data_IF_843858695744
#
_entry.id   IF_843858695744
#
_cell.length_a   1.000
_cell.length_b   1.000
_cell.length_c   1.000
_cell.angle_alpha   90.00
_cell.angle_beta   90.00
_cell.angle_gamma   90.00
#
_symmetry.space_group_name_H-M   'P 1'
#
loop_
_entity.id
_entity.type
_entity.pdbx_description
1 polymer ?
#
# COMPACT_ATOMS: atom_id res chain seq x y z
N UNK A 1 -31.81 -8.59 -0.99
CA UNK A 1 -31.66 -9.68 0.19
C UNK A 1 -31.84 -8.69 1.56
N UNK A 2 -32.58 -9.82 2.60
CA UNK A 2 -33.03 -9.34 3.59
C UNK A 2 -32.04 -8.82 4.43
N UNK A 3 -32.29 -7.43 5.70
CA UNK A 3 -31.10 -7.48 6.52
C UNK A 3 -31.15 -7.99 7.16
N UNK A 4 -29.71 -8.59 7.46
CA UNK A 4 -29.65 -9.56 8.27
C UNK A 4 -29.18 -9.18 9.65
N UNK A 5 -29.97 -9.27 11.32
CA UNK A 5 -29.45 -8.80 11.84
C UNK A 5 -28.36 -9.06 12.51
N UNK A 6 -27.36 -8.08 13.38
CA UNK A 6 -26.40 -7.94 14.11
C UNK A 6 -25.81 -9.59 14.71
N UNK A 7 -26.85 -10.29 14.98
CA UNK A 7 -26.69 -11.79 15.92
C UNK A 7 -26.31 -12.70 14.94
N UNK A 8 -27.22 -12.34 13.46
CA UNK A 8 -26.59 -13.81 12.61
C UNK A 8 -25.69 -13.00 11.59
N UNK A 9 -25.05 -11.91 11.93
CA UNK A 9 -23.70 -11.84 11.32
C UNK A 9 -22.73 -12.26 12.06
N UNK A 10 -22.69 -12.01 13.57
CA UNK A 10 -21.83 -12.67 14.26
C UNK A 10 -22.11 -14.14 14.61
N UNK A 11 -23.09 -14.71 14.25
CA UNK A 11 -23.37 -16.14 14.59
C UNK A 11 -22.30 -17.02 13.10
N UNK A 12 -22.45 -16.12 11.55
CA UNK A 12 -22.11 -16.40 10.31
C UNK A 12 -20.33 -16.50 10.85
N UNK A 13 -19.77 -15.65 11.07
CA UNK A 13 -18.41 -15.33 11.26
C UNK A 13 -17.71 -16.19 12.58
N UNK A 14 -18.61 -16.11 13.75
CA UNK A 14 -18.49 -17.98 14.61
C UNK A 14 -18.61 -19.16 13.80
N UNK A 15 -19.29 -19.48 12.50
CA UNK A 15 -19.12 -20.45 12.25
C UNK A 15 -18.07 -20.47 11.16
N UNK A 16 -17.07 -19.15 10.70
CA UNK A 16 -16.18 -19.35 9.60
C UNK A 16 -15.15 -19.86 10.26
N UNK A 17 -14.91 -18.80 11.91
CA UNK A 17 -13.77 -19.10 12.17
C UNK A 17 -13.82 -20.55 13.25
N UNK A 18 -14.72 -21.36 13.25
CA UNK A 18 -14.53 -22.41 13.53
C UNK A 18 -14.22 -23.69 12.69
N UNK A 19 -14.49 -23.36 11.18
CA UNK A 19 -14.37 -23.85 9.59
C UNK A 19 -12.77 -23.63 9.81
N UNK A 20 -12.51 -22.27 9.74
CA UNK A 20 -10.83 -22.09 9.91
C UNK A 20 -10.09 -23.10 10.87
N UNK A 21 -10.65 -23.12 11.40
CA UNK A 21 -9.71 -24.06 13.06
C UNK A 21 -9.70 -25.70 12.31
N UNK A 22 -10.92 -26.00 11.94
CA UNK A 22 -10.78 -27.34 11.46
C UNK A 22 -10.72 -27.76 10.45
N UNK A 23 -10.38 -27.03 9.55
CA UNK A 23 -9.60 -27.07 8.10
C UNK A 23 -8.36 -26.39 8.41
N UNK A 24 -7.45 -26.13 9.26
CA UNK A 24 -6.24 -25.56 9.46
C UNK A 24 -4.66 -26.60 8.36
N UNK A 25 -5.43 -27.63 7.78
CA UNK A 25 -4.45 -28.66 7.18
C UNK A 25 -4.98 -28.80 5.72
N UNK A 26 -5.99 -28.17 5.02
CA UNK A 26 -6.79 -28.13 3.84
C UNK A 26 -6.72 -26.69 3.17
N UNK A 27 -5.47 -25.67 2.51
CA UNK A 27 -5.56 -24.66 1.89
C UNK A 27 -7.15 -24.09 1.16
N UNK A 28 -7.95 -24.89 0.37
CA UNK A 28 -8.55 -25.33 -0.33
C UNK A 28 -10.07 -24.89 0.44
N UNK A 29 -10.39 -25.76 1.73
CA UNK A 29 -11.15 -25.28 2.38
C UNK A 29 -10.98 -23.66 3.39
N UNK A 30 -9.89 -23.72 3.88
CA UNK A 30 -9.27 -22.58 4.30
C UNK A 30 -9.81 -21.43 3.08
N UNK A 31 -9.18 -21.23 1.92
CA UNK A 31 -9.57 -20.36 0.68
C UNK A 31 -11.13 -20.24 0.99
N UNK A 32 -12.16 -21.20 0.66
CA UNK A 32 -13.73 -20.76 0.62
C UNK A 32 -13.66 -20.15 2.40
N UNK A 33 -13.32 -20.05 3.43
CA UNK A 33 -13.66 -19.47 4.52
C UNK A 33 -13.38 -18.50 4.69
N UNK A 34 -12.16 -18.16 4.24
CA UNK A 34 -11.63 -16.72 4.20
C UNK A 34 -12.54 -15.79 3.34
N UNK A 35 -12.57 -16.62 1.96
CA UNK A 35 -13.63 -15.25 1.06
C UNK A 35 -15.13 -15.59 2.02
N UNK A 36 -15.96 -16.50 2.35
CA UNK A 36 -16.77 -15.94 3.46
C UNK A 36 -16.85 -15.12 4.27
N UNK A 37 -15.63 -15.23 4.51
CA UNK A 37 -14.90 -13.96 5.60
C UNK A 37 -15.37 -12.69 5.24
N UNK A 38 -14.43 -12.66 4.70
CA UNK A 38 -14.41 -11.50 3.41
C UNK A 38 -16.02 -10.52 2.70
N UNK A 39 -16.59 -11.54 2.20
CA UNK A 39 -17.92 -11.21 1.75
C UNK A 39 -18.80 -10.57 2.84
N UNK A 40 -18.52 -10.89 3.96
CA UNK A 40 -19.56 -10.52 5.49
C UNK A 40 -19.02 -8.90 5.68
N UNK A 41 -17.45 -8.52 5.45
CA UNK A 41 -17.04 -7.47 5.84
C UNK A 41 -17.66 -6.02 5.49
N UNK A 42 -18.00 -6.01 4.75
CA UNK A 42 -19.43 -4.97 4.58
C UNK A 42 -20.75 -4.95 5.44
N UNK A 43 -21.12 -5.19 5.97
CA UNK A 43 -22.41 -5.78 6.42
C UNK A 43 -21.65 -5.30 8.04
N UNK A 44 -19.89 -6.03 8.55
CA UNK A 44 -19.56 -6.08 9.82
C UNK A 44 -19.22 -4.69 10.19
N UNK A 45 -18.77 -4.15 9.43
CA UNK A 45 -18.15 -2.15 9.55
C UNK A 45 -19.70 -1.50 9.55
N UNK A 46 -20.46 -1.70 8.99
CA UNK A 46 -21.99 -1.24 8.81
C UNK A 46 -22.49 -1.57 10.10
N UNK A 47 -22.96 -2.14 10.21
CA UNK A 47 -23.12 -3.23 12.14
C UNK A 47 -22.40 -2.11 13.54
N UNK A 48 -21.28 -2.77 13.16
CA UNK A 48 -20.07 -1.75 13.88
C UNK A 48 -19.95 -0.38 14.23
N UNK A 49 -20.33 0.48 13.05
CA UNK A 49 -20.36 1.87 13.04
C UNK A 49 -21.63 2.17 14.34
N UNK A 50 -22.74 1.53 13.86
CA UNK A 50 -23.80 1.70 14.95
C UNK A 50 -23.83 1.02 16.63
N UNK A 51 -22.89 0.31 17.05
CA UNK A 51 -22.88 -0.26 18.15
C UNK A 51 -21.48 0.35 18.94
N UNK A 52 -22.30 0.39 20.36
CA UNK A 52 -20.88 0.82 21.31
C UNK A 52 -19.66 0.08 21.25
N UNK A 53 -18.54 1.15 20.87
CA UNK A 53 -17.50 0.08 20.87
C UNK A 53 -16.71 -0.23 22.42
N UNK A 54 -16.07 -1.11 22.63
CA UNK A 54 -15.69 -1.81 23.44
C UNK A 54 -14.40 -0.91 24.45
N UNK A 55 -14.38 -0.84 25.79
CA UNK A 55 -13.40 0.18 26.30
C UNK A 55 -12.39 0.24 25.73
N UNK A 56 -11.73 -1.02 25.13
CA UNK A 56 -10.34 -0.96 25.02
C UNK A 56 -10.08 -0.70 23.80
N UNK A 57 -10.85 -0.65 22.80
CA UNK A 57 -11.14 0.28 21.80
C UNK A 57 -11.34 1.21 22.05
N UNK A 58 -12.34 2.13 22.41
CA UNK A 58 -11.86 3.65 22.58
C UNK A 58 -10.80 3.79 23.51
N UNK A 59 -10.07 3.05 24.21
CA UNK A 59 -8.76 3.69 24.97
C UNK A 59 -8.06 3.76 23.62
N UNK A 60 -7.65 2.33 22.71
CA UNK A 60 -7.11 2.86 21.48
C UNK A 60 -7.23 4.01 21.01
N UNK A 61 -7.68 4.55 20.45
CA UNK A 61 -8.72 5.71 19.55
C UNK A 61 -8.29 6.92 20.45
N UNK A 62 -8.57 6.94 21.92
CA UNK A 62 -7.91 8.02 22.43
C UNK A 62 -6.46 8.10 22.18
N UNK A 63 -5.37 6.95 22.28
CA UNK A 63 -4.26 6.89 22.48
C UNK A 63 -3.91 6.91 21.45
N UNK A 64 -4.27 6.31 20.12
CA UNK A 64 -3.69 6.58 18.74
C UNK A 64 -4.02 7.56 17.94
N UNK A 65 -5.33 8.50 18.70
CA UNK A 65 -6.12 9.81 17.57
C UNK A 65 -6.41 9.20 16.13
N UNK A 66 -7.07 7.84 16.10
CA UNK A 66 -7.49 6.83 15.21
C UNK A 66 -9.00 6.73 15.35
N UNK A 67 -9.65 6.95 14.83
CA UNK A 67 -11.48 7.05 14.33
C UNK A 67 -12.02 5.47 13.75
N UNK A 68 -12.65 5.01 14.60
CA UNK A 68 -13.00 3.64 13.78
C UNK A 68 -13.40 2.59 14.62
N UNK A 69 -14.09 1.29 14.15
CA UNK A 69 -15.21 0.47 15.03
C UNK A 69 -15.13 -0.61 14.17
N UNK A 70 -15.02 -1.71 15.72
CA UNK A 70 -15.38 -3.32 15.45
C UNK A 70 -16.42 -4.00 16.64
N UNK A 71 -16.83 -4.89 15.97
CA UNK A 71 -17.98 -5.60 16.65
C UNK A 71 -17.38 -6.05 17.84
N UNK A 72 -17.77 -5.94 19.09
CA UNK A 72 -17.21 -6.20 20.47
C UNK A 72 -17.60 -8.07 20.74
N UNK A 73 -18.63 -8.03 20.55
CA UNK A 73 -18.97 -9.42 20.11
C UNK A 73 -18.22 -10.34 19.51
N UNK A 74 -17.52 -9.97 18.66
CA UNK A 74 -16.98 -10.84 17.90
C UNK A 74 -15.65 -9.75 17.17
N UNK A 75 -14.37 -9.76 17.79
CA UNK A 75 -13.50 -9.05 17.28
C UNK A 75 -12.97 -9.58 15.87
N UNK A 76 -13.28 -9.01 14.59
CA UNK A 76 -12.72 -9.81 13.77
C UNK A 76 -11.07 -10.01 13.46
N UNK A 77 -10.33 -9.33 13.96
CA UNK A 77 -8.96 -9.15 14.48
C UNK A 77 -8.13 -10.38 15.05
N UNK A 78 -9.06 -11.30 15.81
CA UNK A 78 -9.05 -12.55 16.28
C UNK A 78 -8.70 -13.81 15.13
N UNK A 79 -9.39 -13.53 14.01
CA UNK A 79 -8.91 -14.16 12.81
C UNK A 79 -7.16 -14.46 12.38
N UNK A 80 -6.84 -13.13 12.71
CA UNK A 80 -5.41 -12.67 12.21
C UNK A 80 -4.39 -14.06 12.39
N UNK A 81 -4.73 -14.24 13.61
CA UNK A 81 -3.32 -15.49 14.15
C UNK A 81 -3.50 -16.46 12.72
N UNK A 82 -4.93 -16.78 12.90
CA UNK A 82 -5.09 -18.05 12.26
C UNK A 82 -4.84 -17.93 10.40
N UNK A 83 -5.18 -16.81 9.78
CA UNK A 83 -4.83 -16.29 8.73
C UNK A 83 -3.04 -16.55 8.54
N UNK A 84 -2.34 -15.56 9.41
CA UNK A 84 -1.31 -16.24 9.67
C UNK A 84 -0.29 -17.02 9.13
N UNK A 85 -0.67 -17.98 10.26
CA UNK A 85 -0.12 -19.38 10.05
C UNK A 85 -0.84 -20.18 8.92
N UNK A 86 -1.92 -19.96 8.44
CA UNK A 86 -2.69 -20.49 7.07
C UNK A 86 -1.24 -19.71 6.08
N UNK A 87 -1.31 -18.84 5.76
CA UNK A 87 -0.26 -18.18 4.76
C UNK A 87 0.95 -18.65 4.94
N UNK A 88 1.83 -18.97 6.42
CA UNK A 88 3.05 -19.42 6.31
C UNK A 88 3.06 -20.89 6.03
N UNK A 89 1.77 -21.69 6.43
CA UNK A 89 1.83 -23.02 5.34
C UNK A 89 1.78 -23.11 4.28
N UNK A 90 0.71 -22.60 3.75
CA UNK A 90 0.51 -22.33 2.59
C UNK A 90 1.08 -21.25 1.47
N UNK A 91 2.08 -21.18 1.50
CA UNK A 91 2.23 -19.69 1.32
C UNK A 91 2.29 -19.62 -0.38
N UNK A 92 2.42 -20.69 -1.19
CA UNK A 92 2.12 -20.94 -2.81
C UNK A 92 0.77 -21.12 -2.98
N UNK A 93 -0.20 -21.22 -2.36
CA UNK A 93 -1.61 -21.01 -2.64
C UNK A 93 -2.35 -19.92 -3.06
N UNK A 94 -2.19 -19.59 -4.19
CA UNK A 94 -2.58 -18.37 -4.61
C UNK A 94 -3.95 -17.62 -4.37
N UNK A 95 -5.18 -18.55 -4.40
CA UNK A 95 -6.14 -18.75 -4.23
C UNK A 95 -6.13 -17.65 -2.43
N UNK A 96 -6.11 -18.94 -1.80
CA UNK A 96 -5.65 -18.33 -0.62
C UNK A 96 -4.69 -17.17 -0.05
N UNK A 97 -4.01 -16.91 -0.41
CA UNK A 97 -2.75 -15.57 -0.36
C UNK A 97 -3.76 -14.77 -1.32
N UNK A 98 -4.88 -14.33 -2.11
CA UNK A 98 -5.50 -13.15 -2.81
C UNK A 98 -6.79 -13.12 -1.53
N UNK A 99 -7.43 -14.50 -0.71
CA UNK A 99 -8.73 -13.86 0.46
C UNK A 99 -8.02 -13.04 1.25
N UNK A 100 -7.07 -14.04 1.90
CA UNK A 100 -6.38 -13.37 2.88
C UNK A 100 -6.22 -11.93 2.83
N UNK A 101 -5.16 -11.20 1.65
CA UNK A 101 -4.36 -10.20 1.13
C UNK A 101 -5.46 -9.58 1.56
N UNK A 102 -6.27 -9.62 0.63
CA UNK A 102 -7.81 -8.80 0.71
C UNK A 102 -8.39 -8.59 1.94
N UNK A 103 -9.01 -9.43 2.43
CA UNK A 103 -9.43 -9.17 4.14
C UNK A 103 -8.63 -8.52 5.01
N UNK A 104 -7.19 -8.76 4.81
CA UNK A 104 -6.14 -8.03 5.99
C UNK A 104 -5.99 -6.87 5.61
N UNK A 105 -6.17 -6.15 4.67
CA UNK A 105 -6.32 -5.22 4.15
C UNK A 105 -7.63 -4.29 4.87
N UNK A 106 -8.50 -4.34 4.74
CA UNK A 106 -9.39 -4.12 5.50
C UNK A 106 -9.45 -4.13 7.00
N UNK A 107 -8.89 -5.55 7.13
CA UNK A 107 -8.88 -5.49 9.15
C UNK A 107 -8.10 -4.50 9.42
N UNK A 108 -6.77 -4.20 9.00
CA UNK A 108 -5.76 -3.64 9.07
C UNK A 108 -6.13 -2.12 9.06
N UNK A 109 -6.92 -1.84 7.96
CA UNK A 109 -8.02 -0.48 7.91
C UNK A 109 -8.56 0.05 8.88
N UNK A 110 -9.04 -0.68 9.59
CA UNK A 110 -10.06 -0.29 10.67
C UNK A 110 -9.30 0.38 11.98
N UNK A 111 -8.53 -0.37 12.85
CA UNK A 111 -7.95 -0.18 14.25
C UNK A 111 -6.68 -0.75 14.24
N UNK A 112 -6.10 0.04 14.75
CA UNK A 112 -4.53 0.08 15.37
C UNK A 112 -4.45 -1.24 15.64
N UNK A 113 -5.19 -2.09 16.81
CA UNK A 113 -5.14 -2.84 17.64
C UNK A 113 -4.82 -4.05 16.45
N UNK A 114 -6.04 -3.98 15.30
CA UNK A 114 -5.43 -5.17 14.19
C UNK A 114 -4.15 -4.84 13.84
N UNK A 115 -3.81 -3.52 13.80
CA UNK A 115 -2.77 -3.30 12.84
C UNK A 115 -1.71 -4.54 13.45
N UNK A 116 -1.58 -3.95 14.94
CA UNK A 116 -0.56 -4.22 16.25
C UNK A 116 -0.83 -6.02 16.20
N UNK A 117 -1.86 -6.75 16.07
CA UNK A 117 -1.86 -8.05 16.35
C UNK A 117 -1.35 -8.70 14.20
N UNK A 118 -1.39 -8.05 13.45
CA UNK A 118 -1.27 -8.39 12.59
C UNK A 118 0.29 -8.55 12.57
N UNK A 119 1.22 -7.22 12.83
CA UNK A 119 2.30 -7.23 12.89
C UNK A 119 2.50 -8.42 14.35
N UNK A 120 2.29 -8.58 15.45
CA UNK A 120 2.30 -9.82 16.33
C UNK A 120 2.44 -11.28 16.15
N UNK A 121 1.10 -11.59 15.38
CA UNK A 121 1.05 -12.85 14.94
C UNK A 121 1.51 -13.72 14.09
N UNK A 122 2.68 -13.02 12.77
CA UNK A 122 3.24 -12.80 12.08
C UNK A 122 3.03 -12.68 10.59
N UNK A 123 1.61 -11.78 10.58
CA UNK A 123 1.11 -11.88 9.29
C UNK A 123 1.94 -11.32 7.85
N UNK A 124 3.09 -10.34 8.55
CA UNK A 124 4.05 -10.08 7.65
C UNK A 124 4.77 -11.00 6.94
N UNK A 125 5.22 -11.97 7.89
CA UNK A 125 5.65 -12.90 7.62
C UNK A 125 5.08 -13.45 6.77
N UNK A 126 4.10 -14.19 6.93
CA UNK A 126 3.07 -14.88 6.00
C UNK A 126 2.86 -14.32 4.32
N UNK A 127 2.52 -13.24 4.37
CA UNK A 127 2.20 -11.99 3.56
C UNK A 127 3.89 -12.15 2.47
N UNK A 128 4.92 -11.70 3.03
CA UNK A 128 6.05 -11.90 2.47
C UNK A 128 6.40 -13.62 1.78
N UNK A 129 6.05 -14.72 2.59
CA UNK A 129 6.48 -15.96 2.30
C UNK A 129 5.54 -16.15 0.66
N UNK A 130 4.36 -15.66 0.44
CA UNK A 130 3.17 -15.59 -0.43
C UNK A 130 4.06 -15.02 -1.53
N UNK A 131 4.72 -13.37 -1.45
CA UNK A 131 4.67 -12.81 -2.28
C UNK A 131 6.23 -13.45 -3.23
N UNK A 132 7.23 -14.31 -2.07
CA UNK A 132 8.03 -14.89 -2.50
C UNK A 132 7.96 -16.05 -3.08
N UNK A 133 6.84 -16.74 -3.04
CA UNK A 133 6.40 -17.93 -3.98
C UNK A 133 5.58 -17.05 -4.99
N UNK A 134 5.14 -16.30 -5.04
CA UNK A 134 4.69 -15.38 -6.31
C UNK A 134 5.82 -14.87 -7.55
N UNK A 135 7.11 -14.39 -6.29
CA UNK A 135 8.32 -14.08 -7.67
C UNK A 135 8.72 -15.08 -8.32
N UNK A 136 8.79 -16.56 -7.96
CA UNK A 136 9.04 -17.71 -8.51
C UNK A 136 8.21 -17.67 -9.77
N UNK A 137 7.23 -17.05 -10.27
CA UNK A 137 6.33 -16.80 -11.58
C UNK A 137 7.50 -16.69 -12.93
N UNK A 138 7.71 -17.45 -13.75
CA UNK A 138 8.47 -17.19 -14.60
C UNK A 138 8.28 -15.77 -15.94
N UNK A 139 6.85 -15.28 -15.69
CA UNK A 139 5.85 -14.49 -15.99
C UNK A 139 4.87 -14.11 -15.08
N UNK A 140 4.71 -13.04 -15.34
CA UNK A 140 3.54 -12.59 -14.49
C UNK A 140 2.12 -12.34 -15.62
N UNK A 141 1.10 -12.99 -15.30
CA UNK A 141 0.08 -12.26 -16.05
C UNK A 141 -0.52 -11.54 -15.24
N UNK A 142 -1.35 -11.15 -16.00
CA UNK A 142 -2.78 -9.97 -14.97
C UNK A 142 -3.31 -10.13 -13.77
N UNK A 143 -3.56 -11.37 -13.61
CA UNK A 143 -3.85 -12.13 -12.78
C UNK A 143 -3.08 -12.38 -10.76
N UNK A 144 -1.72 -12.12 -11.63
CA UNK A 144 -0.35 -12.33 -10.60
C UNK A 144 -0.21 -10.98 -10.36
N UNK A 145 -0.45 -9.78 -11.31
CA UNK A 145 -0.20 -8.79 -10.89
C UNK A 145 -0.94 -8.34 -9.98
N UNK A 146 -2.21 -8.57 -9.93
CA UNK A 146 -2.93 -7.80 -8.76
C UNK A 146 -3.11 -8.96 -7.64
N UNK A 147 -2.61 -9.91 -7.80
CA UNK A 147 -2.02 -11.07 -6.57
C UNK A 147 -0.90 -10.17 -5.83
N UNK A 148 -0.25 -9.81 -6.72
CA UNK A 148 1.06 -8.79 -6.08
C UNK A 148 0.42 -7.64 -5.35
N UNK A 149 -0.10 -6.83 -6.25
CA UNK A 149 -1.19 -5.69 -5.28
C UNK A 149 -1.65 -5.92 -4.37
N UNK A 150 -2.48 -7.19 -4.05
CA UNK A 150 -3.09 -7.34 -3.27
C UNK A 150 -2.36 -7.67 -1.95
N UNK A 151 -1.37 -8.26 -2.13
CA UNK A 151 -0.24 -8.53 -1.07
C UNK A 151 0.13 -7.22 -0.72
N UNK A 152 0.59 -6.63 -1.18
CA UNK A 152 2.09 -5.70 -1.25
C UNK A 152 0.65 -4.47 -0.31
N UNK A 153 -0.46 -4.27 -0.95
CA UNK A 153 -1.27 -3.45 -0.24
C UNK A 153 -1.64 -4.51 1.36
N UNK A 154 -1.70 -5.35 1.34
CA UNK A 154 -1.78 -5.83 2.55
C UNK A 154 -0.60 -5.46 3.55
N UNK A 155 0.37 -5.97 3.67
CA UNK A 155 2.22 -5.51 4.03
C UNK A 155 1.87 -4.00 4.37
N UNK A 156 1.42 -3.05 3.89
CA UNK A 156 1.30 -1.77 3.44
C UNK A 156 0.50 -0.96 4.85
N UNK A 157 -1.17 -1.63 5.06
CA UNK A 157 -2.09 -1.40 5.63
C UNK A 157 -1.95 -2.30 6.90
N UNK A 158 -1.55 -3.32 7.20
CA UNK A 158 -0.63 -3.98 8.77
C UNK A 158 0.69 -3.12 9.04
N UNK A 159 1.30 -2.31 8.21
CA UNK A 159 2.41 -1.77 8.69
C UNK A 159 2.58 -0.41 8.88
N UNK A 160 1.62 0.30 7.78
CA UNK A 160 1.44 1.81 8.16
C UNK A 160 0.56 2.54 9.35
N UNK A 161 1.27 3.62 10.17
CA UNK A 161 1.02 4.12 11.27
C UNK A 161 -0.17 4.61 11.04
N UNK A 162 -0.98 4.70 12.04
CA UNK A 162 -2.51 4.90 11.91
C UNK A 162 -3.03 6.61 11.82
N UNK A 163 -2.43 7.03 10.85
CA UNK A 163 -2.95 8.39 10.05
C UNK A 163 -2.14 9.37 10.37
N UNK A 164 -2.47 10.25 9.68
CA UNK A 164 -1.83 11.75 9.93
C UNK A 164 -1.72 12.38 11.41
N UNK A 165 -2.83 12.10 12.06
CA UNK A 165 -2.60 12.29 13.65
C UNK A 165 -1.93 11.72 14.75
N UNK A 166 -1.53 10.43 14.07
CA UNK A 166 -0.49 9.59 14.97
C UNK A 166 1.09 10.49 15.03
N UNK A 167 1.45 10.92 14.16
CA UNK A 167 2.44 11.84 14.01
C UNK A 167 2.86 12.74 15.08
N UNK A 168 1.72 13.66 15.46
CA UNK A 168 1.34 14.56 16.96
C UNK A 168 1.20 13.80 18.30
N UNK A 169 1.12 12.43 18.35
CA UNK A 169 1.27 11.50 19.49
C UNK A 169 2.12 11.44 20.03
N UNK A 170 2.55 11.71 21.72
CA UNK A 170 3.58 11.81 22.33
C UNK A 170 4.54 10.48 22.09
N UNK A 171 6.13 10.92 21.96
CA UNK A 171 7.14 9.90 21.38
C UNK A 171 6.95 8.28 22.13
N UNK A 172 6.49 8.08 23.16
CA UNK A 172 6.01 6.93 24.30
C UNK A 172 5.11 5.55 23.22
N UNK A 173 3.95 6.66 22.58
CA UNK A 173 2.92 5.96 21.84
C UNK A 173 3.80 5.70 20.37
N UNK A 174 4.57 6.61 19.96
CA UNK A 174 5.19 6.33 18.62
C UNK A 174 5.95 4.93 18.69
N UNK A 175 6.88 5.29 19.57
CA UNK A 175 7.84 3.91 19.89
C UNK A 175 7.23 2.64 20.05
N UNK A 176 5.73 2.61 21.28
CA UNK A 176 5.11 1.31 21.23
C UNK A 176 4.90 0.71 19.74
N UNK A 177 4.04 1.56 18.75
CA UNK A 177 3.51 1.34 17.62
C UNK A 177 5.01 0.91 16.67
N UNK A 178 6.06 1.56 16.53
CA UNK A 178 7.46 1.19 15.80
C UNK A 178 8.39 0.50 16.53
N UNK A 179 8.07 -0.12 17.80
CA UNK A 179 8.93 -1.07 18.18
C UNK A 179 8.45 -2.83 17.77
N UNK A 180 6.98 -2.60 17.26
CA UNK A 180 6.17 -3.63 16.78
C UNK A 180 6.42 -3.88 15.84
N UNK A 181 6.90 -2.57 15.13
CA UNK A 181 6.93 -2.89 13.57
C UNK A 181 8.46 -3.19 13.24
N UNK A 182 8.95 -2.54 14.23
CA UNK A 182 10.86 -2.84 13.95
C UNK A 182 11.14 -4.32 14.02
N UNK A 183 10.19 -4.67 15.22
CA UNK A 183 10.88 -6.30 15.36
C UNK A 183 10.36 -7.10 14.27
N UNK A 184 8.76 -7.05 13.94
CA UNK A 184 8.36 -7.97 12.94
C UNK A 184 9.00 -7.50 11.33
N UNK A 185 9.07 -6.19 11.11
CA UNK A 185 10.05 -6.39 9.69
C UNK A 185 11.37 -6.75 10.02
N UNK A 186 12.35 -6.93 10.91
CA UNK A 186 13.40 -7.43 11.20
C UNK A 186 13.48 -9.04 11.53
N UNK A 187 12.24 -9.48 11.87
CA UNK A 187 12.18 -10.99 12.10
C UNK A 187 12.15 -11.84 10.56
N UNK A 188 11.12 -11.22 9.67
CA UNK A 188 10.96 -11.57 8.23
C UNK A 188 11.77 -12.22 7.30
N UNK A 189 11.60 -13.49 7.21
CA UNK A 189 12.95 -14.49 6.80
C UNK A 189 11.98 -15.00 5.08
N UNK A 190 12.61 -15.10 4.14
CA UNK A 190 12.31 -15.95 3.27
C UNK A 190 12.72 -17.55 3.67
N UNK A 191 12.21 -18.06 2.68
CA UNK A 191 11.85 -19.95 2.79
C UNK A 191 13.26 -20.00 2.26
N UNK A 192 14.58 -20.26 2.16
CA UNK A 192 15.46 -21.11 2.07
C UNK A 192 16.00 -21.50 0.57
N UNK A 193 14.73 -21.96 -0.11
CA UNK A 193 14.84 -22.70 -1.31
C UNK A 193 13.88 -21.43 -2.79
N UNK A 194 13.22 -20.73 -1.89
CA UNK A 194 12.64 -19.67 -3.00
C UNK A 194 13.60 -18.68 -3.14
N UNK A 195 14.95 -18.46 -1.88
CA UNK A 195 15.99 -17.92 -2.09
C UNK A 195 17.23 -18.15 -3.22
N UNK A 196 16.86 -19.26 -2.60
CA UNK A 196 17.85 -20.17 -4.15
C UNK A 196 17.69 -20.36 -5.20
N UNK A 197 16.56 -20.50 -5.39
CA UNK A 197 15.48 -20.46 -6.45
C UNK A 197 15.50 -18.97 -7.58
N UNK A 198 15.57 -17.91 -6.78
CA UNK A 198 15.86 -16.77 -7.34
C UNK A 198 17.00 -16.42 -7.58
N UNK A 199 17.89 -16.72 -6.76
CA UNK A 199 19.36 -16.61 -6.91
C UNK A 199 20.05 -17.57 -8.24
N UNK A 200 19.61 -19.05 -8.13
CA UNK A 200 19.44 -19.64 -9.29
C UNK A 200 19.24 -19.16 -10.97
N UNK A 201 18.30 -18.35 -10.86
CA UNK A 201 17.24 -17.41 -12.44
C UNK A 201 18.56 -16.29 -12.57
N UNK A 202 18.89 -16.37 -11.35
CA UNK A 202 19.70 -14.70 -11.84
C UNK A 202 18.92 -13.45 -11.38
N UNK A 203 17.92 -13.77 -10.82
CA UNK A 203 16.71 -12.89 -10.26
C UNK A 203 17.64 -12.09 -9.39
N UNK A 204 18.09 -12.66 -8.20
CA UNK A 204 19.07 -11.78 -7.32
C UNK A 204 20.67 -12.31 -7.44
N UNK A 205 21.51 -11.74 -7.33
CA UNK A 205 22.86 -11.90 -6.62
C UNK A 205 22.59 -12.52 -5.19
N UNK A 206 23.88 -13.44 -4.90
CA UNK A 206 23.73 -14.07 -3.28
C UNK A 206 24.49 -12.66 -2.32
N UNK A 207 23.37 -11.89 -2.08
CA UNK A 207 23.42 -10.33 -1.48
C UNK A 207 24.04 -11.26 0.01
N UNK A 208 24.09 -12.41 0.64
CA UNK A 208 24.16 -12.56 2.12
C UNK A 208 23.18 -12.10 3.37
N UNK A 209 23.70 -11.42 4.01
CA UNK A 209 22.35 -11.19 5.30
C UNK A 209 21.92 -9.45 4.67
N UNK A 210 20.79 -9.62 4.23
CA UNK A 210 19.59 -8.81 4.17
C UNK A 210 18.59 -8.77 4.90
N UNK A 211 17.56 -7.59 4.77
CA UNK A 211 16.40 -7.60 5.32
C UNK A 211 15.45 -8.02 4.48
N UNK A 212 14.96 -9.48 4.19
CA UNK A 212 14.14 -9.99 3.22
C UNK A 212 12.76 -9.41 2.93
N UNK A 213 12.39 -8.88 3.48
CA UNK A 213 11.15 -8.20 3.12
C UNK A 213 11.60 -6.73 1.70
N UNK A 214 13.10 -5.86 2.43
CA UNK A 214 13.14 -4.84 1.38
C UNK A 214 13.46 -5.23 0.14
N UNK A 215 14.74 -6.50 0.51
CA UNK A 215 14.93 -7.22 -0.97
C UNK A 215 13.53 -7.48 -1.84
N UNK A 216 12.97 -8.29 -1.33
CA UNK A 216 11.49 -8.77 -2.21
C UNK A 216 10.93 -7.43 -3.04
N UNK A 217 10.47 -6.73 -1.71
CA UNK A 217 9.67 -5.24 -2.22
C UNK A 217 10.72 -4.52 -3.86
N UNK A 218 12.17 -4.35 -3.23
CA UNK A 218 13.16 -3.87 -4.36
C UNK A 218 12.70 -4.89 -5.72
N UNK A 219 13.11 -6.39 -5.80
CA UNK A 219 12.54 -6.76 -6.73
C UNK A 219 11.09 -6.78 -7.53
N UNK A 220 10.45 -6.50 -6.97
CA UNK A 220 8.82 -6.29 -7.39
C UNK A 220 8.79 -5.12 -8.16
N UNK A 221 9.42 -3.72 -7.18
CA UNK A 221 9.51 -2.93 -8.07
C UNK A 221 10.32 -2.81 -9.45
N UNK A 222 11.77 -3.47 -9.59
CA UNK A 222 12.80 -3.67 -10.55
C UNK A 222 11.68 -4.07 -12.07
N UNK A 223 11.03 -5.76 -11.32
CA UNK A 223 10.01 -6.08 -12.22
C UNK A 223 9.24 -5.85 -12.66
N UNK A 224 8.25 -4.74 -12.32
CA UNK A 224 7.07 -4.22 -12.22
C UNK A 224 7.61 -3.21 -13.44
N UNK A 225 8.32 -1.93 -13.00
CA UNK A 225 9.18 -1.15 -14.04
C UNK A 225 9.74 -1.62 -15.70
N UNK A 226 10.32 -2.71 -15.45
CA UNK A 226 10.45 -3.49 -16.98
C UNK A 226 8.80 -3.93 -17.53
N UNK A 227 7.75 -4.61 -16.77
CA UNK A 227 7.16 -4.57 -17.59
C UNK A 227 5.96 -3.59 -17.77
N UNK A 228 5.61 -2.58 -17.14
CA UNK A 228 5.13 -1.17 -17.71
C UNK A 228 5.56 -0.71 -18.79
N UNK A 229 7.09 -1.03 -19.58
CA UNK A 229 6.74 -0.42 -21.02
C UNK A 229 5.69 -0.72 -21.96
N UNK A 230 5.37 -2.00 -21.80
CA UNK A 230 3.93 -2.77 -22.58
C UNK A 230 2.71 -2.49 -22.19
N UNK A 231 2.33 -2.00 -21.09
CA UNK A 231 1.35 -1.99 -21.12
C UNK A 231 1.01 -1.08 -19.65
N UNK A 232 0.69 0.00 -19.62
CA UNK A 232 0.35 1.36 -18.38
C UNK A 232 -1.02 1.43 -17.79
N UNK A 233 -1.70 1.30 -18.48
CA UNK A 233 -3.31 1.27 -17.72
C UNK A 233 -3.34 0.07 -16.75
N UNK A 234 -3.02 -0.98 -17.08
CA UNK A 234 -3.32 -2.09 -16.41
C UNK A 234 -2.83 -2.39 -15.09
N UNK A 235 -2.25 -1.49 -14.72
CA UNK A 235 -1.20 -1.37 -13.58
C UNK A 235 -0.82 -0.46 -12.45
N UNK A 236 -1.74 0.49 -13.09
CA UNK A 236 -2.11 1.79 -11.76
C UNK A 236 -2.01 1.71 -10.69
N UNK A 237 -1.44 2.12 -9.54
CA UNK A 237 -1.41 1.96 -8.27
C UNK A 237 -1.17 0.85 -7.44
N UNK A 238 -0.13 0.04 -8.35
CA UNK A 238 0.13 -1.17 -7.87
C UNK A 238 1.60 -0.58 -7.46
N UNK A 239 2.59 0.02 -8.00
CA UNK A 239 4.08 0.97 -7.84
C UNK A 239 3.42 1.19 -6.59
N UNK A 240 2.38 1.95 -6.20
CA UNK A 240 2.39 2.97 -5.29
C UNK A 240 2.31 2.14 -3.77
N UNK A 241 1.75 0.61 -3.62
CA UNK A 241 1.86 -0.19 -2.76
C UNK A 241 3.18 -0.83 -2.42
N UNK A 242 3.95 -1.21 -3.71
CA UNK A 242 5.35 -1.40 -3.56
C UNK A 242 6.09 0.02 -2.44
N UNK A 243 6.19 0.90 -3.20
CA UNK A 243 7.06 2.15 -2.48
C UNK A 243 6.55 2.72 -1.13
N UNK A 244 5.10 2.52 -0.82
CA UNK A 244 4.93 2.39 0.12
C UNK A 244 4.95 1.34 1.35
N UNK A 245 5.35 0.35 0.85
CA UNK A 245 6.05 -1.12 1.96
C UNK A 245 7.65 -0.52 1.76
N UNK A 246 8.00 -0.02 1.39
CA UNK A 246 9.46 0.20 1.32
C UNK A 246 10.15 1.85 2.23
N UNK A 247 9.15 2.52 2.38
CA UNK A 247 8.46 3.62 3.08
C UNK A 247 8.19 3.21 4.49
N UNK A 248 6.72 2.09 4.92
CA UNK A 248 6.52 2.05 5.90
C UNK A 248 7.92 1.18 6.77
N UNK A 249 8.43 0.41 6.04
CA UNK A 249 10.32 -0.25 6.25
C UNK A 249 10.96 0.55 7.09
N UNK A 250 11.22 1.98 6.57
CA UNK A 250 12.16 2.47 7.05
C UNK A 250 11.82 3.12 7.87
N UNK A 251 10.05 3.73 7.76
CA UNK A 251 9.75 4.26 8.93
C UNK A 251 9.86 3.40 10.20
N UNK A 252 9.74 2.16 10.52
CA UNK A 252 10.11 1.63 11.53
C UNK A 252 11.51 1.54 11.98
N UNK A 253 12.68 1.83 10.72
CA UNK A 253 14.07 1.65 11.04
C UNK A 253 14.49 2.99 11.52
N UNK A 254 13.40 4.09 11.92
CA UNK A 254 13.99 5.28 12.02
C UNK A 254 14.34 6.17 10.56
N UNK A 255 14.00 5.74 9.49
CA UNK A 255 14.15 6.18 8.41
C UNK A 255 15.77 5.65 8.02
N UNK A 256 15.49 4.76 7.96
CA UNK A 256 17.15 4.03 7.64
C UNK A 256 16.80 2.65 6.89
N UNK A 257 17.99 1.65 6.72
CA UNK A 257 17.29 0.52 5.93
C UNK A 257 18.20 -0.64 6.99
N UNK A 258 17.57 -1.27 7.48
CA UNK A 258 18.66 -2.05 8.31
C UNK A 258 19.15 -3.00 7.51
N UNK A 259 20.53 -4.01 7.96
CA UNK A 259 21.32 -4.53 7.18
C UNK A 259 21.64 -4.28 4.99
N UNK A 260 21.50 -2.61 5.21
CA UNK A 260 22.31 -2.36 3.84
C UNK A 260 23.48 -1.59 4.24
N UNK A 261 23.29 -0.70 5.06
CA UNK A 261 24.80 -0.40 5.08
C UNK A 261 26.48 -1.00 5.01
N UNK A 262 26.18 -2.22 5.66
CA UNK A 262 27.03 -3.66 5.53
C UNK A 262 26.97 -3.94 4.04
N UNK A 263 26.34 -3.86 3.22
CA UNK A 263 26.07 -4.53 2.25
C UNK A 263 26.04 -3.74 0.61
N UNK A 264 26.86 -3.96 0.01
CA UNK A 264 27.74 -2.61 -0.73
C UNK A 264 27.38 -3.50 -2.09
N UNK A 265 26.63 -4.76 -2.24
CA UNK A 265 26.33 -4.99 -3.47
C UNK A 265 24.80 -5.19 -2.91
N UNK A 266 24.16 -5.31 -2.19
CA UNK A 266 22.16 -5.23 -2.00
C UNK A 266 22.39 -3.33 -2.07
N UNK A 267 23.28 -2.58 -1.54
CA UNK A 267 22.61 -0.96 -1.92
C UNK A 267 22.74 -0.77 -2.92
N UNK A 268 23.54 -1.38 -3.93
CA UNK A 268 24.21 -0.96 -5.77
C UNK A 268 23.10 -1.27 -5.97
N UNK A 269 22.09 -2.52 -6.08
CA UNK A 269 21.25 -3.36 -6.18
C UNK A 269 19.93 -2.47 -6.05
N UNK A 270 19.99 -1.95 -4.71
CA UNK A 270 18.73 -1.29 -4.37
C UNK A 270 18.81 0.69 -5.06
N UNK A 271 19.91 1.06 -4.72
CA UNK A 271 19.70 1.83 -5.21
C UNK A 271 19.51 2.08 -6.73
N UNK A 272 20.03 1.32 -7.60
CA UNK A 272 19.74 1.23 -9.34
C UNK A 272 18.68 1.08 -9.63
N UNK A 273 17.90 -0.07 -8.70
CA UNK A 273 16.29 -0.11 -8.95
C UNK A 273 15.81 0.68 -8.89
N UNK A 274 15.71 1.83 -7.84
CA UNK A 274 14.91 3.07 -7.36
C UNK A 274 15.54 4.30 -8.74
N UNK A 275 16.23 4.13 -9.03
CA UNK A 275 16.91 5.52 -9.89
C UNK A 275 16.50 5.16 -11.42
N UNK A 276 16.17 3.96 -11.79
CA UNK A 276 15.91 3.73 -12.85
C UNK A 276 14.37 3.35 -12.80
N UNK A 277 13.75 2.92 -11.97
CA UNK A 277 12.14 2.88 -11.92
C UNK A 277 11.59 4.72 -11.80
N UNK A 278 12.77 5.33 -11.27
CA UNK A 278 12.35 6.80 -10.94
C UNK A 278 11.94 7.59 -12.89
N UNK A 279 12.91 7.05 -13.22
CA UNK A 279 12.99 7.68 -14.91
C UNK A 279 12.15 6.62 -15.78
N UNK A 280 11.95 6.02 -15.51
CA UNK A 280 10.43 5.09 -16.58
C UNK A 280 9.18 5.64 -16.28
N UNK A 281 9.56 6.48 -15.07
CA UNK A 281 7.97 6.71 -13.95
C UNK A 281 7.76 8.46 -14.61
N UNK A 282 8.57 9.31 -15.32
CA UNK A 282 8.53 10.47 -15.38
C UNK A 282 7.57 10.86 -16.53
N UNK A 283 6.26 10.17 -16.71
CA UNK A 283 4.84 9.97 -17.06
C UNK A 283 3.66 10.02 -16.16
N UNK A 284 3.91 9.76 -15.00
CA UNK A 284 3.01 9.59 -13.84
C UNK A 284 3.90 11.08 -12.84
N UNK A 285 3.85 11.70 -12.54
CA UNK A 285 3.93 13.30 -11.98
C UNK A 285 3.47 12.64 -10.37
N UNK A 286 2.89 11.84 -10.15
CA UNK A 286 2.03 11.35 -8.39
C UNK A 286 3.41 10.73 -7.60
N UNK A 287 4.25 9.99 -8.20
CA UNK A 287 5.19 8.94 -7.49
C UNK A 287 6.62 9.26 -7.51
N UNK A 288 6.73 10.60 -8.35
CA UNK A 288 8.04 11.22 -8.01
C UNK A 288 8.39 11.65 -6.53
N UNK A 289 7.42 11.64 -5.94
CA UNK A 289 7.84 12.58 -4.41
C UNK A 289 8.30 11.50 -3.28
N UNK A 290 7.73 10.47 -3.99
CA UNK A 290 7.43 8.89 -3.27
C UNK A 290 8.99 8.27 -3.44
N UNK A 291 9.82 8.01 -4.99
CA UNK A 291 10.83 8.00 -5.04
C UNK A 291 12.02 8.73 -4.92
N UNK A 292 11.54 10.17 -4.77
CA UNK A 292 12.62 10.91 -3.90
C UNK A 292 12.94 10.63 -2.30
N UNK A 293 11.73 11.07 -1.74
CA UNK A 293 12.05 10.42 -0.35
C UNK A 293 12.38 8.57 -0.36
N UNK A 294 12.08 7.61 -0.79
CA UNK A 294 13.42 6.89 -0.82
C UNK A 294 14.76 6.46 -0.78
N UNK A 295 14.83 7.17 -1.63
CA UNK A 295 16.19 7.77 -2.42
C UNK A 295 17.00 8.66 -1.08
N UNK A 296 16.05 9.50 -0.51
CA UNK A 296 16.40 10.03 0.51
C UNK A 296 16.71 8.85 1.87
N UNK A 297 16.13 8.31 2.38
CA UNK A 297 15.86 7.16 2.87
C UNK A 297 17.28 6.32 2.76
N UNK A 298 17.23 6.17 1.79
CA UNK A 298 18.99 5.33 1.32
C UNK A 298 19.99 6.26 1.86
N UNK A 299 20.34 7.81 1.46
CA UNK A 299 21.31 8.24 1.86
C UNK A 299 21.56 8.52 3.43
N UNK A 300 20.22 8.89 4.15
CA UNK A 300 20.42 8.83 5.59
C UNK A 300 20.86 7.36 6.15
N UNK A 301 20.64 6.53 5.66
CA UNK A 301 21.60 5.07 5.63
C UNK A 301 22.52 5.17 6.21
N UNK A 302 23.65 6.25 5.32
CA UNK A 302 25.10 5.92 5.33
C UNK A 302 25.35 7.49 6.11
N UNK A 303 24.60 8.08 5.89
CA UNK A 303 24.82 9.62 6.52
C UNK A 303 23.74 10.33 7.11
N UNK A 304 23.29 9.50 8.49
CA UNK A 304 22.71 10.10 9.17
C UNK A 304 22.67 11.35 9.70
N UNK A 305 23.65 12.17 9.21
CA UNK A 305 24.04 13.38 10.02
C UNK A 305 23.56 14.55 8.58
N UNK A 306 24.17 14.23 8.09
CA UNK A 306 24.16 14.72 6.59
C UNK A 306 22.54 14.78 6.10
N UNK A 307 21.68 13.83 6.47
CA UNK A 307 20.25 13.72 6.20
C UNK A 307 19.44 13.91 7.30
N UNK A 308 19.21 14.89 8.28
CA UNK A 308 18.63 15.19 9.63
C UNK A 308 17.07 14.99 9.30
N UNK A 309 16.67 13.85 10.56
CA UNK A 309 15.69 13.42 10.35
C UNK A 309 14.52 14.43 11.56
N UNK A 310 13.52 14.81 11.67
CA UNK A 310 12.80 14.93 12.80
C UNK A 310 11.36 14.57 12.92
N UNK A 311 10.96 13.12 13.71
CA UNK A 311 10.11 12.46 13.96
C UNK A 311 8.60 13.35 14.55
N UNK A 312 8.89 14.70 14.35
CA UNK A 312 8.01 15.59 14.56
C UNK A 312 7.37 16.65 13.58
N UNK A 313 8.32 16.62 12.60
CA UNK A 313 8.23 17.31 11.04
C UNK A 313 9.55 16.74 10.39
N UNK A 314 8.94 15.36 10.18
CA UNK A 314 9.82 14.82 8.93
C UNK A 314 9.94 15.65 8.00
N UNK A 315 11.62 15.30 7.44
CA UNK A 315 12.30 16.38 6.68
C UNK A 315 11.95 16.04 4.86
N UNK A 316 11.47 14.55 4.91
CA UNK A 316 10.73 14.43 4.31
C UNK A 316 9.03 13.85 4.51
N UNK A 317 8.63 15.42 4.17
CA UNK A 317 7.08 15.04 4.20
C UNK A 317 6.63 14.36 3.29
N UNK A 318 6.30 13.41 3.64
CA UNK A 318 5.18 11.91 2.52
C UNK A 318 4.47 12.95 1.32
N UNK A 319 5.07 12.93 0.10
CA UNK A 319 4.24 13.40 -0.77
C UNK A 319 2.68 13.32 -0.51
N UNK A 320 1.87 12.39 -0.48
CA UNK A 320 0.88 12.14 0.78
C UNK A 320 0.73 12.91 1.75
N UNK A 321 1.34 13.30 2.72
CA UNK A 321 1.35 14.65 3.80
C UNK A 321 1.25 15.83 3.30
N UNK A 322 1.74 16.06 2.48
CA UNK A 322 1.25 17.70 2.10
C UNK A 322 0.09 17.74 1.62
N UNK A 323 -0.27 16.83 0.60
CA UNK A 323 -2.23 16.35 0.54
C UNK A 323 -2.91 16.21 1.15
N UNK A 324 -2.70 15.46 2.45
CA UNK A 324 -3.84 15.00 4.04
C UNK A 324 -3.26 16.06 4.67
N UNK A 325 -2.90 16.75 4.74
CA UNK A 325 -2.65 17.84 5.75
C UNK A 325 -3.29 19.38 5.54
N UNK A 326 -3.13 19.31 3.91
CA UNK A 326 -4.65 20.64 3.70
C UNK A 326 -6.12 20.35 4.01
N UNK A 327 -6.20 18.26 3.57
CA UNK A 327 -7.57 18.10 4.18
C UNK A 327 -7.71 17.71 4.73
N UNK A 328 -7.03 17.53 5.90
CA UNK A 328 -7.19 17.06 7.46
C UNK A 328 -8.15 18.10 8.57
N UNK A 329 -7.76 19.64 8.09
CA UNK A 329 -8.33 20.65 8.93
C UNK A 329 -9.62 19.90 9.68
N UNK A 330 -10.54 19.19 8.61
CA UNK A 330 -12.06 19.14 9.05
C UNK A 330 -12.85 18.15 9.39
N UNK A 331 -11.91 16.85 9.17
CA UNK A 331 -12.95 15.53 9.15
C UNK A 331 -13.49 15.34 11.02
N UNK A 332 -15.04 16.06 10.90
CA UNK A 332 -15.84 15.90 11.89
C UNK A 332 -15.97 14.38 11.73
N UNK A 333 -16.59 13.71 13.13
CA UNK A 333 -17.16 12.03 13.13
C UNK A 333 -18.03 12.10 12.06
N UNK A 334 -18.94 12.67 12.01
CA UNK A 334 -20.06 12.45 10.90
C UNK A 334 -19.58 12.67 9.29
N UNK A 335 -18.52 12.78 9.20
CA UNK A 335 -18.04 12.86 7.90
C UNK A 335 -17.40 11.01 7.37
N UNK A 336 -16.82 10.76 8.25
CA UNK A 336 -16.35 9.35 8.56
C UNK A 336 -16.89 8.12 8.26
N UNK A 337 -18.38 8.40 8.64
CA UNK A 337 -19.20 7.59 7.91
C UNK A 337 -19.83 7.59 7.13
N UNK A 338 -19.78 8.59 6.11
CA UNK A 338 -19.61 9.21 4.88
C UNK A 338 -18.84 8.11 3.81
N UNK A 339 -17.27 8.71 4.30
CA UNK A 339 -16.43 8.53 3.86
C UNK A 339 -15.78 7.15 3.88
N UNK A 340 -16.44 6.09 4.83
CA UNK A 340 -16.68 5.18 5.48
C UNK A 340 -17.47 4.36 4.15
N UNK A 341 -18.81 4.75 4.11
CA UNK A 341 -19.94 3.93 2.83
C UNK A 341 -19.18 4.14 0.88
N UNK A 342 -18.37 5.57 1.28
CA UNK A 342 -18.66 5.88 -0.46
C UNK A 342 -17.16 4.72 -0.58
N UNK A 343 -15.96 4.85 0.15
CA UNK A 343 -14.78 3.71 0.42
C UNK A 343 -15.52 1.93 0.33
N UNK A 344 -16.62 1.99 0.72
CA UNK A 344 -16.82 0.77 0.22
C UNK A 344 -18.02 -0.01 -0.27
N UNK A 345 -18.38 1.06 -1.44
CA UNK A 345 -19.22 1.42 -2.48
C UNK A 345 -18.19 0.84 -3.54
N UNK A 346 -17.15 1.70 -3.90
CA UNK A 346 -15.71 0.99 -4.50
C UNK A 346 -15.21 -0.21 -4.43
N UNK A 347 -15.18 -0.61 -3.06
CA UNK A 347 -14.68 -1.37 -2.79
C UNK A 347 -14.96 -3.00 -2.92
N UNK A 348 -16.67 -2.68 -2.95
CA UNK A 348 -17.34 -3.95 -3.28
C UNK A 348 -16.81 -4.49 -5.03
N UNK A 349 -16.90 -3.53 -5.35
CA UNK A 349 -17.00 -3.94 -7.00
C UNK A 349 -15.20 -5.02 -7.44
N UNK A 350 -14.39 -4.22 -6.60
CA UNK A 350 -13.39 -4.69 -6.31
C UNK A 350 -13.21 -6.55 -5.81
N UNK A 351 -13.74 -6.37 -4.87
CA UNK A 351 -13.78 -7.61 -3.74
C UNK A 351 -14.37 -8.64 -4.46
N UNK A 352 -15.78 -8.18 -5.69
CA UNK A 352 -16.13 -9.10 -6.17
C UNK A 352 -15.24 -9.71 -7.18
N UNK A 353 -14.55 -9.05 -8.24
CA UNK A 353 -13.35 -9.55 -8.97
C UNK A 353 -12.56 -10.45 -8.13
N UNK A 354 -11.83 -9.78 -7.32
CA UNK A 354 -10.74 -10.86 -5.90
C UNK A 354 -11.38 -12.05 -5.95
N UNK A 355 -12.17 -11.89 -5.15
CA UNK A 355 -13.04 -13.27 -5.01
C UNK A 355 -12.90 -14.57 -5.76
N UNK A 356 -13.27 -13.94 -7.06
CA UNK A 356 -13.83 -14.33 -8.24
C UNK A 356 -12.45 -15.49 -8.66
N UNK A 357 -11.06 -14.39 -8.55
CA UNK A 357 -9.51 -15.06 -9.13
C UNK A 357 -9.76 -16.20 -7.78
N UNK A 358 -9.93 -16.00 -6.69
CA UNK A 358 -9.50 -16.59 -5.68
C UNK A 358 -9.72 -17.90 -5.76
N UNK A 359 -11.65 -17.83 -5.91
CA UNK A 359 -12.27 -19.13 -6.29
C UNK A 359 -11.55 -19.97 -7.20
N UNK A 360 -11.16 -19.11 -8.41
CA UNK A 360 -10.38 -19.61 -9.97
C UNK A 360 -9.40 -20.71 -9.36
N UNK A 361 -8.57 -20.18 -8.66
CA UNK A 361 -7.39 -20.33 -8.04
C UNK A 361 -7.73 -21.80 -7.27
N UNK A 362 -8.47 -21.46 -6.07
CA UNK A 362 -8.66 -22.96 -5.45
C UNK A 362 -9.19 -24.11 -6.25
N UNK A 363 -10.06 -23.91 -7.55
CA UNK A 363 -10.88 -24.59 -8.39
C UNK A 363 -9.67 -25.23 -9.27
N UNK A 364 -8.80 -24.91 -9.39
CA UNK A 364 -7.34 -25.34 -10.54
C UNK A 364 -6.42 -25.83 -9.49
N UNK A 365 -6.34 -25.49 -8.39
CA UNK A 365 -5.44 -26.42 -7.25
C UNK A 365 -6.33 -27.71 -6.77
N UNK A 366 -7.95 -27.80 -6.69
CA UNK A 366 -8.11 -28.86 -6.44
C UNK A 366 -7.98 -30.20 -7.83
N UNK A 367 -7.71 -29.73 -8.56
CA UNK A 367 -7.61 -30.88 -9.81
C UNK A 367 -6.04 -31.42 -9.95
N UNK A 368 -5.20 -30.42 -9.55
CA UNK A 368 -3.74 -30.73 -9.60
C UNK A 368 -3.04 -31.39 -8.52
N UNK A 369 -3.98 -32.10 -7.28
CA UNK A 369 -3.71 -32.53 -6.24
C UNK A 369 -3.39 -33.89 -5.90
N UNK A 370 -3.87 -34.90 -6.97
CA UNK A 370 -4.08 -35.87 -7.24
C UNK A 370 -2.15 -37.22 -7.91
N UNK A 371 -1.57 -35.91 -7.98
CA UNK A 371 -0.28 -36.20 -8.61
C UNK A 371 0.77 -35.76 -7.87
N UNK A 372 1.55 -36.18 -6.84
CA UNK A 372 2.75 -35.75 -5.83
C UNK A 372 3.87 -35.26 -7.15
N UNK A 373 4.04 -34.41 -7.09
CA UNK A 373 4.50 -33.27 -7.91
C UNK A 373 5.71 -32.95 -7.43
N UNK A 374 7.04 -33.21 -7.57
CA UNK A 374 8.26 -32.81 -7.34
C UNK A 374 8.63 -31.68 -7.93
N UNK A 375 9.19 -30.31 -7.33
CA UNK A 375 9.53 -29.53 -8.32
C UNK A 375 10.75 -29.53 -9.56
N UNK A 376 10.09 -29.85 -10.35
CA UNK A 376 10.82 -29.40 -11.40
C UNK A 376 10.17 -30.30 -12.89
N UNK A 377 9.92 -29.15 -13.85
CA UNK A 377 9.65 -29.25 -14.74
C UNK A 377 7.75 -29.03 -15.49
N UNK A 378 7.43 -27.80 -15.46
CA UNK A 378 5.89 -27.39 -16.35
C UNK A 378 6.54 -27.40 -17.60
N UNK A 379 6.22 -27.85 -18.52
CA UNK A 379 6.70 -27.65 -20.32
C UNK A 379 4.93 -26.95 -20.91
N UNK A 380 5.34 -25.67 -21.63
CA UNK A 380 4.13 -25.25 -21.93
C UNK A 380 3.10 -25.71 -23.06
N UNK A 381 2.15 -25.54 -22.53
CA UNK A 381 1.12 -26.21 -23.38
C UNK A 381 0.21 -24.52 -24.42
N UNK A 382 0.80 -24.24 -25.55
CA UNK A 382 0.57 -23.32 -26.48
C UNK A 382 -1.49 -23.48 -26.68
N UNK A 383 -1.45 -21.98 -26.68
CA UNK A 383 -3.38 -21.78 -26.76
C UNK A 383 -2.89 -20.56 -27.82
N UNK A 384 -3.54 -20.93 -29.28
CA UNK A 384 -3.75 -20.25 -30.29
C UNK A 384 -4.14 -18.49 -30.23
N UNK A 385 -4.11 -17.92 -31.32
CA UNK A 385 -4.56 -16.45 -31.52
C UNK A 385 -5.15 -16.46 -32.91
N UNK A 386 -6.59 -15.94 -32.37
CA UNK A 386 -7.14 -15.63 -33.63
C UNK A 386 -8.05 -14.52 -33.68
N UNK A 387 -7.28 -13.33 -34.08
CA UNK A 387 -7.41 -11.73 -35.12
C UNK A 387 -9.23 -10.88 -35.03
N UNK A 388 -8.38 -9.79 -34.33
CA UNK A 388 -9.04 -8.52 -35.43
C UNK A 388 -10.71 -8.18 -35.67
N UNK A 389 -10.78 -6.86 -35.29
CA UNK A 389 -11.32 -6.11 -35.98
C UNK A 389 -11.07 -4.39 -35.42
N UNK A 390 -10.42 -3.16 -36.75
CA UNK A 390 -10.72 -2.35 -36.26
C UNK A 390 -11.78 -1.65 -35.62
N UNK A 391 -12.20 -0.16 -35.79
CA UNK A 391 -12.36 0.88 -36.38
C UNK A 391 -11.79 2.22 -35.65
N UNK A 392 -11.19 3.36 -36.62
CA UNK A 392 -10.80 4.89 -36.10
C UNK A 392 -11.83 6.00 -36.32
N UNK A 393 -11.58 6.76 -35.26
CA UNK A 393 -12.10 8.42 -35.70
C UNK A 393 -11.76 8.81 -34.04
N UNK A 394 -11.04 10.39 -34.72
CA UNK A 394 -10.19 11.04 -33.90
C UNK A 394 -10.44 12.72 -33.23
N UNK A 395 -10.34 12.90 -32.45
CA UNK A 395 -10.35 14.73 -31.82
C UNK A 395 -11.41 14.79 -31.20
N UNK A 396 -11.15 15.46 -29.93
CA UNK A 396 -10.95 16.22 -29.09
C UNK A 396 -10.43 16.75 -27.93
N UNK A 397 -9.77 17.81 -27.91
CA UNK A 397 -9.24 18.50 -27.24
C UNK A 397 -9.85 19.34 -26.16
N UNK A 398 -10.30 18.95 -24.74
CA UNK A 398 -10.27 20.28 -24.17
C UNK A 398 -9.93 19.89 -22.46
N UNK A 399 -8.70 20.06 -22.23
CA UNK A 399 -8.29 20.24 -20.45
C UNK A 399 -9.13 21.60 -19.58
N UNK A 400 -10.04 21.24 -19.18
CA UNK A 400 -10.46 21.74 -18.14
C UNK A 400 -9.08 23.02 -17.44
N UNK A 401 -9.95 24.56 -17.57
CA UNK A 401 -9.10 25.29 -17.08
C UNK A 401 -9.19 26.10 -15.20
N UNK A 402 -8.49 24.98 -15.03
CA UNK A 402 -7.77 24.87 -12.98
C UNK A 402 -8.19 26.68 -12.69
N UNK A 403 -9.16 26.63 -12.20
CA UNK A 403 -9.14 28.24 -11.93
C UNK A 403 -7.94 28.55 -10.53
N UNK A 404 -7.49 29.25 -10.95
CA UNK A 404 -6.22 29.62 -10.17
C UNK A 404 -6.91 30.92 -9.16
N UNK A 405 -5.73 30.78 -8.14
CA UNK A 405 -5.89 31.39 -6.57
C UNK A 405 -4.69 31.96 -5.99
N UNK A 406 -4.81 33.72 -5.64
CA UNK A 406 -3.58 33.99 -5.54
C UNK A 406 -3.16 33.59 -3.87
N UNK A 407 -2.23 33.52 -3.62
CA UNK A 407 -1.43 32.24 -2.73
C UNK A 407 -1.53 33.40 -1.53
N UNK A 408 -1.78 34.97 -1.32
CA UNK A 408 -1.29 35.61 -0.51
C UNK A 408 -2.85 36.42 0.06
N UNK A 409 -3.96 36.36 -1.24
CA UNK A 409 -5.04 36.81 -0.62
C UNK A 409 -6.24 36.20 -1.08
N UNK A 410 -6.04 35.11 -1.59
CA UNK A 410 -7.37 34.02 -1.94
C UNK A 410 -8.07 34.56 -3.17
N UNK A 411 -8.04 35.78 -3.79
CA UNK A 411 -8.78 36.02 -4.84
C UNK A 411 -8.63 34.61 -5.85
N UNK A 412 -9.80 34.32 -6.97
CA UNK A 412 -9.65 33.06 -7.93
C UNK A 412 -9.61 34.38 -9.05
N UNK A 413 -8.98 33.59 -10.04
CA UNK A 413 -8.68 33.93 -11.48
C UNK A 413 -9.72 34.52 -12.04
N UNK A 414 -11.20 33.88 -11.60
CA UNK A 414 -12.68 34.59 -12.58
C UNK A 414 -13.56 35.65 -11.64
N UNK A 415 -12.57 36.51 -10.41
CA UNK A 415 -12.78 37.45 -9.83
C UNK A 415 -12.61 38.58 -10.94
N UNK A 416 -11.84 38.45 -11.94
CA UNK A 416 -11.26 39.72 -12.75
C UNK A 416 -11.27 40.22 -13.85
N UNK A 417 -12.00 41.55 -14.14
CA UNK A 417 -12.57 41.99 -15.63
C UNK A 417 -11.06 41.33 -16.32
N UNK A 418 -11.31 41.31 -17.65
CA UNK A 418 -10.28 41.03 -18.71
C UNK A 418 -9.54 42.24 -18.81
N UNK A 419 -9.42 43.33 -18.39
CA UNK A 419 -8.19 44.28 -18.63
C UNK A 419 -7.51 44.07 -17.55
N UNK A 420 -7.50 43.74 -16.71
CA UNK A 420 -6.75 43.06 -15.43
C UNK A 420 -5.50 41.94 -15.92
N UNK A 421 -4.51 42.30 -15.59
CA UNK A 421 -3.27 41.12 -16.13
C UNK A 421 -2.92 39.37 -15.60
N UNK A 422 -2.92 38.80 -16.15
CA UNK A 422 -2.58 36.83 -15.35
C UNK A 422 -1.98 37.32 -14.03
N UNK A 423 -2.20 36.31 -13.49
CA UNK A 423 -1.64 36.03 -12.28
C UNK A 423 -0.18 35.93 -12.75
N UNK A 424 0.57 36.36 -11.58
CA UNK A 424 2.06 36.60 -12.23
C UNK A 424 2.60 35.02 -11.15
N UNK A 425 3.46 34.35 -11.75
CA UNK A 425 4.17 33.41 -10.88
C UNK A 425 5.26 33.60 -9.92
N UNK A 426 5.45 33.08 -9.32
CA UNK A 426 6.69 32.84 -8.20
C UNK A 426 8.02 32.43 -9.55
N UNK A 427 8.87 33.69 -9.31
CA UNK A 427 9.99 33.81 -10.11
C UNK A 427 10.94 32.40 -9.99
N UNK A 428 10.93 31.82 -8.36
CA UNK A 428 11.61 30.88 -8.37
C UNK A 428 11.07 28.95 -8.35
N UNK A 429 9.84 29.52 -7.75
CA UNK A 429 9.38 28.18 -7.58
C UNK A 429 8.49 27.67 -9.39
N UNK A 430 7.54 29.19 -9.72
CA UNK A 430 6.62 28.96 -10.60
C UNK A 430 5.38 28.28 -10.11
N UNK A 431 5.37 27.64 -8.73
CA UNK A 431 4.10 27.04 -8.33
C UNK A 431 3.15 27.55 -7.96
N UNK A 432 3.32 28.92 -7.39
CA UNK A 432 2.39 30.00 -6.63
C UNK A 432 2.42 30.86 -7.31
N UNK A 433 1.09 31.29 -7.31
CA UNK A 433 0.43 32.74 -8.72
C UNK A 433 -0.03 33.77 -7.44
N UNK A 434 0.63 35.07 -7.86
CA UNK A 434 0.15 36.04 -7.40
C UNK A 434 -1.07 37.16 -8.61
N UNK A 435 -1.93 38.02 -7.68
CA UNK A 435 -2.83 38.59 -8.15
C UNK A 435 -1.86 39.98 -8.52
N UNK A 436 -0.50 40.14 -8.04
CA UNK A 436 0.36 41.42 -8.37
C UNK A 436 1.65 41.28 -7.56
N UNK A 437 2.75 41.67 -7.83
CA UNK A 437 3.91 42.05 -6.88
C UNK A 437 3.45 42.13 -5.90
N UNK A 438 2.87 43.25 -5.03
CA UNK A 438 2.40 43.43 -3.63
C UNK A 438 1.61 42.48 -2.92
N UNK A 439 0.94 41.04 -3.70
CA UNK A 439 0.71 39.53 -2.81
C UNK A 439 1.67 38.89 -2.83
N UNK A 440 2.86 38.88 -3.70
CA UNK A 440 3.95 38.04 -3.84
C UNK A 440 5.08 38.76 -2.69
N UNK A 441 5.19 39.83 -2.46
CA UNK A 441 5.79 40.53 -1.11
C UNK A 441 5.22 40.17 -0.25
N UNK A 442 4.13 40.38 0.23
CA UNK A 442 3.35 39.94 1.05
C UNK A 442 3.49 38.53 1.64
N UNK A 443 3.32 37.92 0.76
CA UNK A 443 3.39 36.47 1.30
C UNK A 443 5.03 35.74 1.11
N UNK A 444 5.62 36.35 0.67
CA UNK A 444 7.27 35.64 0.89
C UNK A 444 7.97 35.67 2.03
N UNK A 445 7.32 35.87 3.28
CA UNK A 445 7.92 35.17 4.75
C UNK A 445 7.58 34.39 4.67
N UNK A 446 6.20 33.72 4.46
CA UNK A 446 6.53 32.32 4.26
C UNK A 446 6.47 31.51 3.66
N UNK A 447 6.31 32.03 2.07
CA UNK A 447 6.68 31.19 0.76
C UNK A 447 7.80 30.95 0.83
N UNK A 448 9.18 31.88 1.67
CA UNK A 448 10.14 31.39 1.47
C UNK A 448 10.95 30.10 2.13
N UNK A 449 10.31 29.83 2.70
CA UNK A 449 10.12 28.46 4.00
C UNK A 449 10.14 27.10 2.82
N UNK A 450 9.58 27.15 1.86
CA UNK A 450 8.63 26.03 0.93
C UNK A 450 9.35 26.11 -0.62
N UNK A 451 9.88 27.74 -1.21
CA UNK A 451 10.17 27.94 -1.92
C UNK A 451 11.85 27.24 -2.71
N UNK A 452 11.67 26.02 -3.55
CA UNK A 452 12.51 25.39 -4.51
C UNK A 452 12.35 25.97 -5.67
N UNK A 453 13.71 26.12 -6.54
CA UNK A 453 14.09 26.86 -7.51
C UNK A 453 13.75 25.41 -8.46
N UNK A 454 12.63 25.92 -9.77
CA UNK A 454 12.37 24.91 -10.72
C UNK A 454 13.69 24.05 -11.26
N UNK A 455 14.79 24.18 -10.97
CA UNK A 455 16.15 23.17 -11.62
C UNK A 455 16.22 22.04 -11.09
N UNK A 456 15.57 22.20 -10.17
CA UNK A 456 15.03 20.54 -9.18
C UNK A 456 13.80 20.15 -9.78
N UNK A 457 12.65 20.82 -10.74
CA UNK A 457 11.92 20.04 -11.10
C UNK A 457 11.51 20.46 -12.36
N UNK A 458 12.60 20.66 -12.89
CA UNK A 458 12.65 20.47 -14.43
C UNK A 458 13.07 19.41 -15.24
N UNK A 459 12.76 17.99 -14.76
CA UNK A 459 12.55 16.92 -15.16
C UNK A 459 11.39 16.34 -15.23
N UNK A 460 10.31 17.09 -15.49
CA UNK A 460 9.01 17.05 -15.82
C UNK A 460 7.92 17.77 -16.88
N UNK A 461 7.70 16.70 -18.05
CA UNK A 461 6.54 17.40 -19.06
C UNK A 461 7.52 18.15 -20.19
N UNK A 462 7.49 17.75 -21.23
CA UNK A 462 6.45 17.56 -22.47
C UNK A 462 5.29 17.53 -22.34
#
# INVERSE_FOLDING_TARGET
MAAMSSAQWISTLQAQHEKIERSADDPAALTEAFIAVAECMEHYFLTSNEEVQSSDIQASMAKFAWAWVELPQFPVRKLLPAAAKALQRFPQHRGLALAIADWCKDVCTQNVQAKMEAMQCGMLQGLCLAAGHLALCEEFREDEYLLAGCIFEALRKAAEPPGVAFYSRPLAVKNEFYSVATNTWGAVQLDSAVLAALVKRGDFKDFGAVNHALLLTTYFVQRYSRAMVHDKRRHEGIVEHYLEVVKTLGEAFNFQFPKLAGNEAFQRYFKRTFEEASRLDFQYEDYIDQFDEILLMHKRTFSASQVPYDHRNPCLPPARNRQCFSDFRYVSERQTSQDIHQNWGIRLSERRNVLKIARKYAAAGADAGAGSVAPGAFANADIGEKSRANKASASMRECGDKTRTCANCSRVQEERTPAELVFQKCSRCKAAYYCGRECQKGHWKEHKLVCAPRHFASQTCS
#
